data_IF_557274907702
#
_entry.id   IF_557274907702
#
_cell.length_a   1.000
_cell.length_b   1.000
_cell.length_c   1.000
_cell.angle_alpha   90.00
_cell.angle_beta   90.00
_cell.angle_gamma   90.00
#
_symmetry.space_group_name_H-M   'P 1'
#
loop_
_entity.id
_entity.type
_entity.pdbx_description
1 polymer ?
#
# COMPACT_ATOMS: atom_id res chain seq x y z
N UNK A 1 -5.13 -18.37 -23.24
CA UNK A 1 -5.21 -19.08 -24.99
C UNK A 1 -4.35 -18.25 -25.49
N UNK A 2 -3.45 -19.27 -26.26
CA UNK A 2 -1.83 -18.27 -26.80
C UNK A 2 -2.60 -19.10 -28.03
N UNK A 3 -2.71 -18.01 -29.16
CA UNK A 3 -3.25 -18.08 -30.70
C UNK A 3 -1.94 -19.16 -31.28
N UNK A 4 -1.91 -20.14 -31.63
CA UNK A 4 -1.24 -20.52 -32.98
C UNK A 4 -1.24 -19.63 -34.50
N UNK A 5 -0.06 -19.72 -35.08
CA UNK A 5 0.50 -19.03 -35.93
C UNK A 5 -0.32 -19.46 -37.42
N UNK A 6 -1.43 -19.91 -37.11
CA UNK A 6 -2.03 -20.45 -38.58
C UNK A 6 -3.07 -19.65 -38.06
N UNK A 7 -3.53 -19.43 -37.10
CA UNK A 7 -5.14 -18.62 -36.63
C UNK A 7 -5.47 -16.90 -37.47
N UNK A 8 -3.72 -16.10 -37.56
CA UNK A 8 -4.55 -15.12 -38.20
C UNK A 8 -4.45 -15.01 -39.51
N UNK A 9 -5.93 -14.68 -39.93
CA UNK A 9 -6.28 -14.36 -40.93
C UNK A 9 -5.15 -13.87 -42.32
N UNK A 10 -5.05 -14.68 -43.22
CA UNK A 10 -4.04 -14.30 -44.48
C UNK A 10 -5.35 -13.35 -45.18
N UNK A 11 -5.29 -12.08 -45.65
CA UNK A 11 -6.01 -11.39 -46.52
C UNK A 11 -5.40 -11.49 -47.67
N UNK A 12 -6.67 -12.13 -49.33
CA UNK A 12 -5.93 -12.36 -50.07
C UNK A 12 -5.72 -11.70 -51.06
N UNK A 13 -4.95 -10.46 -51.19
CA UNK A 13 -4.26 -9.12 -51.63
C UNK A 13 -3.39 -8.75 -51.13
N UNK A 14 -2.68 -9.27 -51.62
CA UNK A 14 -0.95 -9.13 -51.07
C UNK A 14 -0.09 -7.52 -51.62
N UNK A 15 -0.70 -6.82 -50.60
CA UNK A 15 0.10 -5.36 -50.25
C UNK A 15 0.17 -5.55 -48.41
N UNK A 16 1.72 -6.63 -48.60
CA UNK A 16 1.73 -5.88 -46.68
C UNK A 16 1.82 -4.61 -46.56
N UNK A 17 1.47 -3.68 -45.89
CA UNK A 17 1.56 -2.74 -45.23
C UNK A 17 2.37 -3.12 -44.23
N UNK A 18 3.65 -2.34 -44.47
CA UNK A 18 4.88 -2.57 -43.43
C UNK A 18 4.37 -2.14 -42.27
N UNK A 19 3.29 -2.58 -41.46
CA UNK A 19 3.17 -2.19 -40.24
C UNK A 19 4.80 -1.76 -39.40
N UNK A 20 5.46 -0.50 -39.21
CA UNK A 20 6.26 -0.30 -39.43
C UNK A 20 6.39 -0.87 -37.10
N UNK A 21 6.56 -1.89 -36.91
CA UNK A 21 6.90 -2.24 -35.70
C UNK A 21 8.11 -0.95 -35.09
N UNK A 22 7.55 -0.43 -34.31
CA UNK A 22 8.28 0.52 -33.64
C UNK A 22 8.73 -0.49 -32.61
N UNK A 23 9.91 -0.51 -32.61
CA UNK A 23 11.30 -1.16 -31.78
C UNK A 23 11.07 -0.90 -29.87
N UNK A 24 10.63 0.50 -30.03
CA UNK A 24 10.07 0.60 -28.59
C UNK A 24 8.88 0.71 -28.18
N UNK A 25 8.70 0.28 -27.30
CA UNK A 25 7.33 0.59 -26.49
C UNK A 25 7.02 2.46 -26.09
N UNK A 26 6.55 2.47 -26.82
CA UNK A 26 6.11 3.98 -26.66
C UNK A 26 4.77 3.96 -25.31
N UNK A 27 5.57 3.46 -24.44
CA UNK A 27 4.98 4.59 -23.09
C UNK A 27 4.22 5.75 -23.45
N UNK A 28 2.94 5.93 -23.26
CA UNK A 28 2.29 6.66 -23.76
C UNK A 28 1.92 7.72 -22.40
N UNK A 29 2.93 8.60 -22.06
CA UNK A 29 3.20 9.68 -21.18
C UNK A 29 2.46 10.49 -20.98
N UNK A 30 0.91 10.86 -21.78
CA UNK A 30 0.09 11.88 -22.22
C UNK A 30 -0.54 12.01 -20.97
N UNK A 31 -0.89 11.14 -20.54
CA UNK A 31 -1.44 10.96 -19.19
C UNK A 31 -1.10 11.03 -18.05
N UNK A 32 0.08 10.99 -17.64
CA UNK A 32 0.92 11.29 -17.00
C UNK A 32 0.95 12.25 -15.74
N UNK A 33 -0.04 12.42 -15.35
CA UNK A 33 0.17 13.97 -14.24
C UNK A 33 1.31 13.78 -13.41
N UNK A 34 2.33 14.52 -13.30
CA UNK A 34 3.53 14.32 -12.62
C UNK A 34 3.24 14.67 -11.24
N UNK A 35 2.41 15.35 -11.05
CA UNK A 35 2.46 15.68 -9.43
C UNK A 35 1.21 14.67 -8.11
N UNK A 36 0.41 14.34 -9.23
CA UNK A 36 -0.37 12.80 -8.17
C UNK A 36 0.66 11.62 -8.58
N UNK A 37 1.37 11.41 -9.79
CA UNK A 37 1.73 10.06 -10.13
C UNK A 37 3.33 10.23 -9.07
N UNK A 38 3.88 11.12 -8.95
CA UNK A 38 4.87 11.21 -7.81
C UNK A 38 4.65 11.05 -6.47
N UNK A 39 3.68 11.01 -5.69
CA UNK A 39 2.98 10.55 -4.38
C UNK A 39 2.89 9.13 -4.43
N UNK A 40 1.83 8.56 -5.66
CA UNK A 40 1.65 6.95 -5.61
C UNK A 40 2.58 6.21 -6.09
N UNK A 41 4.35 6.87 -6.62
CA UNK A 41 5.31 6.36 -7.19
C UNK A 41 6.33 6.31 -5.49
N UNK A 42 6.40 7.36 -4.61
CA UNK A 42 6.70 7.07 -3.24
C UNK A 42 6.23 5.86 -2.74
N UNK A 43 4.84 6.07 -2.46
CA UNK A 43 4.03 5.07 -1.37
C UNK A 43 4.43 3.86 -2.11
N UNK A 44 4.54 3.71 -3.33
CA UNK A 44 4.94 2.09 -3.99
C UNK A 44 6.36 1.76 -3.39
N UNK A 45 7.85 2.59 -4.08
CA UNK A 45 8.26 2.57 -2.99
C UNK A 45 8.66 1.89 -1.68
N UNK A 46 8.10 2.77 -0.61
CA UNK A 46 7.79 2.53 0.52
C UNK A 46 7.32 1.27 0.83
N UNK A 47 5.97 0.73 0.25
CA UNK A 47 6.09 -0.74 0.24
C UNK A 47 6.77 -1.36 -0.41
N UNK A 48 7.76 -1.56 -1.03
CA UNK A 48 8.67 -2.19 -1.77
C UNK A 48 10.34 -2.53 -0.55
N UNK A 49 9.97 -0.98 -0.03
CA UNK A 49 11.12 -0.86 1.14
C UNK A 49 10.46 -2.23 2.44
N UNK A 50 9.19 -2.01 2.42
CA UNK A 50 8.41 -2.86 3.42
C UNK A 50 8.78 -4.26 3.34
N UNK A 51 8.42 -4.55 1.95
CA UNK A 51 8.57 -6.11 1.75
C UNK A 51 10.34 -6.39 1.52
N UNK A 52 11.28 -5.66 1.51
CA UNK A 52 12.16 -6.58 1.44
C UNK A 52 12.86 -6.48 3.01
N UNK A 53 12.38 -5.84 3.74
CA UNK A 53 12.49 -5.45 5.49
C UNK A 53 12.09 -6.71 5.81
N UNK A 54 10.58 -7.24 5.62
CA UNK A 54 9.62 -8.24 5.64
C UNK A 54 10.37 -9.88 5.18
N UNK A 55 11.36 -9.87 3.75
CA UNK A 55 11.49 -10.85 3.56
C UNK A 55 12.96 -10.99 4.34
N UNK A 56 13.63 -9.99 4.50
CA UNK A 56 15.21 -10.15 5.46
C UNK A 56 14.29 -10.61 6.71
N UNK A 57 13.70 -10.06 7.16
CA UNK A 57 12.66 -10.94 8.78
C UNK A 57 12.50 -12.21 8.76
N UNK A 58 11.72 -12.94 7.66
CA UNK A 58 11.47 -14.33 7.33
C UNK A 58 12.61 -14.90 7.43
N UNK A 59 13.95 -14.62 6.62
CA UNK A 59 14.59 -15.29 6.57
C UNK A 59 15.57 -15.19 7.48
N UNK A 60 15.69 -14.55 8.32
CA UNK A 60 16.03 -14.16 9.45
C UNK A 60 15.75 -15.37 10.60
N UNK A 61 14.62 -15.48 10.95
CA UNK A 61 13.65 -16.42 11.54
C UNK A 61 14.00 -17.51 11.08
N UNK A 62 13.98 -18.00 9.95
CA UNK A 62 13.99 -19.11 9.20
C UNK A 62 15.57 -19.45 9.88
N UNK A 63 16.72 -18.87 9.55
CA UNK A 63 17.74 -19.25 9.88
C UNK A 63 17.95 -19.69 10.86
N UNK A 64 17.07 -19.07 12.14
CA UNK A 64 17.06 -19.38 13.57
C UNK A 64 15.97 -20.43 13.98
N UNK A 65 15.35 -21.20 13.02
CA UNK A 65 14.62 -22.39 13.16
C UNK A 65 13.44 -22.07 13.89
N UNK A 66 12.90 -20.55 13.77
CA UNK A 66 11.59 -19.78 14.56
C UNK A 66 10.80 -20.31 13.55
N UNK A 67 9.36 -20.36 13.84
CA UNK A 67 8.24 -20.35 13.22
C UNK A 67 7.31 -18.94 13.00
N UNK A 68 8.45 -18.16 13.48
CA UNK A 68 7.34 -16.58 13.08
C UNK A 68 7.78 -16.05 11.49
N UNK A 69 6.95 -16.40 11.12
CA UNK A 69 6.63 -15.98 9.67
C UNK A 69 5.39 -14.20 9.46
N UNK A 70 5.96 -13.43 8.69
CA UNK A 70 5.28 -12.42 8.12
C UNK A 70 4.76 -12.68 6.50
N UNK A 71 3.88 -12.65 6.73
CA UNK A 71 3.20 -12.39 5.09
C UNK A 71 3.44 -11.50 4.70
N UNK A 72 4.39 -12.03 3.52
CA UNK A 72 4.84 -10.83 3.00
C UNK A 72 3.69 -10.79 1.07
N UNK A 73 2.83 -11.49 0.86
CA UNK A 73 1.82 -11.20 -0.13
C UNK A 73 1.02 -10.63 0.05
N UNK A 74 0.27 -10.36 1.32
CA UNK A 74 -0.51 -8.93 1.68
C UNK A 74 0.34 -7.64 1.50
N UNK A 75 1.56 -7.54 1.74
CA UNK A 75 2.41 -5.95 0.71
C UNK A 75 2.37 -6.25 -0.78
N UNK A 76 2.63 -7.22 -1.84
CA UNK A 76 2.20 -6.83 -2.65
C UNK A 76 0.90 -6.78 -3.34
N UNK A 77 -0.10 -7.24 -2.66
CA UNK A 77 -1.16 -6.75 -2.60
C UNK A 77 -1.68 -5.39 -2.32
N UNK A 78 -1.09 -4.99 -1.46
CA UNK A 78 -1.17 -3.27 -1.02
C UNK A 78 -0.49 -2.21 -1.97
N UNK A 79 0.72 -3.25 -2.39
CA UNK A 79 1.40 -1.95 -3.93
C UNK A 79 0.33 -2.02 -4.70
N UNK A 80 -0.61 -3.09 -5.38
CA UNK A 80 -1.28 -3.03 -6.29
C UNK A 80 -2.50 -2.28 -6.03
N UNK A 81 -3.14 -2.24 -4.76
CA UNK A 81 -3.97 -1.76 -4.17
C UNK A 81 -4.17 0.06 -4.12
N UNK A 82 -2.68 0.43 -3.47
CA UNK A 82 -1.94 1.69 -3.90
C UNK A 82 -2.08 1.96 -5.10
N UNK A 83 -1.47 1.56 -6.23
CA UNK A 83 -1.08 2.11 -7.67
C UNK A 83 -2.74 2.04 -8.19
N UNK A 84 -3.39 1.11 -7.84
CA UNK A 84 -4.70 1.19 -8.53
C UNK A 84 -6.03 2.03 -8.05
N UNK A 85 -5.35 2.33 -6.77
CA UNK A 85 -6.59 3.26 -6.14
C UNK A 85 -7.88 2.21 -5.64
N UNK A 86 -7.21 1.04 -5.60
CA UNK A 86 -8.57 -0.24 -4.61
C UNK A 86 -8.65 -0.30 -3.17
N UNK A 87 -9.72 -0.41 -2.96
CA UNK A 87 -9.60 -0.51 -1.36
C UNK A 87 -9.58 -2.07 -1.29
N UNK A 88 -8.89 -2.65 -0.03
CA UNK A 88 -9.00 -3.98 0.44
C UNK A 88 -10.24 -4.37 1.18
N UNK A 89 -10.06 -5.47 0.83
CA UNK A 89 -11.18 -6.42 1.70
C UNK A 89 -10.87 -6.45 3.32
N UNK A 90 -12.16 -6.42 3.73
CA UNK A 90 -11.71 -6.95 5.41
C UNK A 90 -10.86 -8.19 5.87
N UNK A 91 -10.74 -9.18 5.23
CA UNK A 91 -9.89 -10.11 5.46
C UNK A 91 -8.54 -9.73 5.16
N UNK A 92 -8.50 -9.14 4.29
CA UNK A 92 -6.61 -8.53 3.32
C UNK A 92 -6.36 -7.39 4.38
N UNK A 93 -7.14 -6.37 5.09
CA UNK A 93 -6.85 -5.36 5.68
C UNK A 93 -6.65 -6.00 7.05
N UNK A 94 -7.53 -7.24 7.80
CA UNK A 94 -6.81 -7.93 8.96
C UNK A 94 -5.37 -8.59 8.69
N UNK A 95 -5.15 -9.30 7.67
CA UNK A 95 -3.99 -9.95 7.23
C UNK A 95 -2.82 -8.85 7.28
N UNK A 96 -2.92 -7.42 6.38
CA UNK A 96 -2.30 -6.67 6.63
C UNK A 96 -1.80 -6.12 8.09
N UNK A 97 -2.67 -5.95 8.51
CA UNK A 97 -2.53 -5.03 9.83
C UNK A 97 -1.46 -6.13 10.90
N UNK A 98 -2.09 -7.02 10.92
CA UNK A 98 -1.54 -8.52 11.28
C UNK A 98 0.00 -8.73 11.00
N UNK A 99 0.23 -8.55 9.93
CA UNK A 99 1.74 -7.96 9.17
C UNK A 99 2.65 -7.50 9.63
N UNK A 100 1.87 -6.27 9.99
CA UNK A 100 2.45 -5.07 10.13
C UNK A 100 2.62 -4.75 11.69
N UNK A 101 1.45 -5.24 12.20
CA UNK A 101 2.41 -5.68 13.82
C UNK A 101 3.68 -6.41 14.37
N UNK A 102 3.34 -7.79 13.55
CA UNK A 102 5.01 -8.83 13.19
C UNK A 102 5.82 -8.12 12.72
N UNK A 103 5.80 -7.22 11.90
CA UNK A 103 6.84 -6.38 11.25
C UNK A 103 7.56 -5.76 12.21
N UNK A 104 6.21 -4.94 12.99
CA UNK A 104 7.19 -3.61 14.18
C UNK A 104 7.53 -4.48 14.92
N UNK A 105 7.33 -5.49 15.71
CA UNK A 105 7.78 -6.60 16.76
C UNK A 105 9.29 -7.25 16.33
N UNK A 106 8.88 -7.21 15.38
CA UNK A 106 10.48 -7.68 14.79
C UNK A 106 11.42 -6.88 14.45
N UNK A 107 11.06 -5.75 13.93
CA UNK A 107 12.01 -4.33 14.24
C UNK A 107 12.25 -3.82 15.66
N UNK A 108 11.61 -3.96 16.29
CA UNK A 108 11.67 -3.36 18.19
C UNK A 108 12.63 -4.63 18.70
N UNK A 109 12.12 -5.89 18.60
CA UNK A 109 13.72 -7.02 18.73
C UNK A 109 15.12 -7.12 18.27
N UNK A 110 15.16 -6.56 16.95
CA UNK A 110 15.96 -6.00 16.38
C UNK A 110 17.13 -5.17 16.45
N UNK A 111 16.49 -3.90 16.88
CA UNK A 111 16.65 -2.34 17.30
C UNK A 111 17.26 -3.29 19.01
N UNK A 112 16.83 -4.17 19.91
CA UNK A 112 17.15 -4.48 21.29
C UNK A 112 18.65 -5.16 21.43
N UNK A 113 18.42 -5.91 20.03
CA UNK A 113 20.12 -6.32 19.54
C UNK A 113 21.01 -6.07 19.09
N UNK A 114 20.48 -5.01 18.55
CA UNK A 114 21.80 -4.65 17.36
C UNK A 114 21.26 -3.01 17.37
N UNK A 115 22.43 -2.38 17.71
CA UNK A 115 22.03 -0.56 18.31
C UNK A 115 22.53 -0.19 16.79
N UNK A 116 21.37 -0.27 16.32
CA UNK A 116 20.89 0.16 14.80
C UNK A 116 19.32 0.58 14.61
N UNK A 117 19.39 1.77 14.08
CA UNK A 117 18.39 2.71 14.30
C UNK A 117 17.43 1.98 12.28
N UNK A 118 17.31 1.61 12.22
CA UNK A 118 16.49 1.09 10.93
C UNK A 118 14.90 1.58 11.08
N UNK A 119 14.58 2.78 10.95
CA UNK A 119 13.54 3.86 11.06
C UNK A 119 12.52 3.45 9.80
N UNK A 120 11.65 2.51 9.37
CA UNK A 120 11.07 2.12 8.36
C UNK A 120 9.94 2.34 8.89
N UNK A 121 9.13 3.88 8.72
CA UNK A 121 7.82 4.25 8.96
C UNK A 121 7.21 3.88 7.29
N UNK A 122 5.97 3.59 7.41
CA UNK A 122 4.90 3.72 6.17
C UNK A 122 4.01 4.72 6.60
N UNK A 123 4.15 6.05 5.04
CA UNK A 123 3.29 6.84 5.38
C UNK A 123 1.89 6.33 5.57
N UNK A 124 1.25 7.54 6.65
CA UNK A 124 0.11 6.84 7.02
C UNK A 124 -1.18 7.36 5.88
N UNK A 125 -0.75 8.08 4.87
CA UNK A 125 -1.54 7.90 3.48
C UNK A 125 -1.60 6.80 3.13
N UNK A 126 -0.66 5.38 3.25
CA UNK A 126 -0.86 4.13 2.80
C UNK A 126 -1.91 3.42 3.46
N UNK A 127 -2.01 4.17 5.00
CA UNK A 127 -2.85 3.30 5.35
C UNK A 127 -4.26 3.95 5.74
N UNK A 128 -4.34 4.57 4.96
CA UNK A 128 -5.94 5.96 5.05
C UNK A 128 -6.38 4.97 3.14
N UNK A 129 -5.74 5.05 2.20
CA UNK A 129 -6.02 4.66 1.29
C UNK A 129 -6.46 3.01 1.64
N UNK A 130 -5.94 2.08 2.16
CA UNK A 130 -6.39 0.59 2.15
C UNK A 130 -7.14 0.82 2.98
N UNK A 131 -8.10 1.78 4.21
CA UNK A 131 -9.07 1.66 4.72
C UNK A 131 -9.43 2.51 4.19
N UNK A 132 -9.58 2.73 2.95
CA UNK A 132 -10.92 3.45 1.72
C UNK A 132 -10.97 4.57 2.14
N UNK A 133 -9.77 5.58 2.82
CA UNK A 133 -10.60 6.95 3.02
C UNK A 133 -10.49 7.49 1.49
N UNK A 134 -11.35 9.00 1.66
CA UNK A 134 -11.11 9.30 0.50
C UNK A 134 -9.86 10.46 0.24
N UNK A 135 -8.68 10.34 -0.27
CA UNK A 135 -8.09 10.87 -0.33
C UNK A 135 -7.84 11.89 -1.40
N UNK A 136 -8.68 12.47 -2.12
CA UNK A 136 -9.30 14.10 -2.57
C UNK A 136 -9.68 14.85 -1.28
N UNK A 137 -10.88 14.15 -0.40
CA UNK A 137 -11.10 15.15 0.45
C UNK A 137 -10.08 15.06 1.47
N UNK A 138 -9.53 14.39 1.70
CA UNK A 138 -8.01 14.81 2.85
C UNK A 138 -7.03 15.42 2.02
N UNK A 139 -6.54 15.22 0.49
CA UNK A 139 -5.66 16.44 0.05
C UNK A 139 -6.38 18.23 0.35
N UNK A 140 -7.56 18.08 -0.03
CA UNK A 140 -8.53 19.25 -0.04
C UNK A 140 -8.34 20.06 1.88
N UNK A 141 -8.23 19.51 2.88
CA UNK A 141 -7.83 19.74 4.04
C UNK A 141 -6.47 20.72 4.47
N UNK A 142 -6.53 21.31 5.78
CA UNK A 142 -5.70 22.09 5.93
C UNK A 142 -4.48 21.33 6.67
N UNK A 143 -3.04 21.68 6.93
CA UNK A 143 -2.03 21.06 7.60
C UNK A 143 -2.70 20.90 9.36
N UNK A 144 -3.35 21.42 9.52
CA UNK A 144 -3.84 21.30 10.52
C UNK A 144 -4.81 20.45 11.05
N UNK A 145 -5.66 20.31 10.36
CA UNK A 145 -6.21 19.30 10.09
C UNK A 145 -5.75 17.73 10.14
N UNK A 146 -5.32 17.74 8.91
CA UNK A 146 -4.12 16.95 8.53
C UNK A 146 -3.44 16.30 9.97
N UNK A 147 -2.78 17.06 10.43
CA UNK A 147 -2.04 16.69 11.87
C UNK A 147 -2.84 16.20 12.80
N UNK A 148 -4.06 16.93 12.84
CA UNK A 148 -4.79 16.22 14.12
C UNK A 148 -5.48 14.89 13.69
N UNK A 149 -5.53 14.69 12.37
CA UNK A 149 -6.00 13.12 12.17
C UNK A 149 -5.12 12.20 12.15
N UNK A 150 -3.90 12.73 11.95
CA UNK A 150 -2.64 11.92 12.06
C UNK A 150 -2.01 11.64 13.37
N UNK A 151 -2.60 12.50 14.54
CA UNK A 151 -2.65 12.45 16.11
C UNK A 151 -3.69 11.75 16.73
N UNK A 152 -4.68 11.27 16.12
CA UNK A 152 -6.08 10.82 16.53
C UNK A 152 -5.27 8.88 15.92
N UNK A 153 -5.45 9.40 14.83
CA UNK A 153 -4.75 7.62 13.95
C UNK A 153 -3.72 6.94 14.73
N UNK A 154 -2.38 7.86 14.69
CA UNK A 154 -1.16 7.42 15.68
C UNK A 154 -1.71 7.33 17.18
N UNK A 155 -2.40 7.68 18.02
CA UNK A 155 -2.68 7.50 19.27
C UNK A 155 -3.98 5.97 19.43
N UNK A 156 -4.73 6.04 18.56
CA UNK A 156 -5.36 4.23 17.68
C UNK A 156 -4.58 3.21 17.59
N UNK A 157 -3.72 3.69 16.44
CA UNK A 157 -2.71 2.41 16.39
C UNK A 157 -1.46 2.18 17.85
N UNK A 158 -1.15 3.15 18.41
CA UNK A 158 -0.66 2.75 19.80
C UNK A 158 -1.41 2.07 20.57
N UNK A 159 -2.83 2.11 20.32
CA UNK A 159 -3.94 1.00 21.71
C UNK A 159 -3.24 -0.26 20.94
N UNK A 160 -3.27 -0.47 19.20
CA UNK A 160 -3.23 -1.84 18.78
C UNK A 160 -1.94 -2.31 19.22
N UNK A 161 -0.84 -1.67 19.13
CA UNK A 161 0.72 -1.83 19.35
C UNK A 161 0.90 -2.68 21.81
N UNK A 162 0.09 -1.48 22.18
CA UNK A 162 -0.16 -2.00 23.44
C UNK A 162 -1.01 -2.94 23.52
N UNK A 163 -1.81 -3.50 22.61
CA UNK A 163 -2.97 -4.56 22.93
C UNK A 163 -4.09 -4.03 23.95
N UNK A 164 -3.97 -3.35 23.40
CA UNK A 164 -5.36 -2.50 24.23
C UNK A 164 -6.46 -2.68 23.50
N UNK A 165 -6.25 -3.02 22.48
CA UNK A 165 -7.80 -2.95 21.34
C UNK A 165 -7.14 -3.93 20.28
N UNK A 166 -8.28 -5.24 19.96
CA UNK A 166 -8.03 -5.90 19.05
C UNK A 166 -7.72 -5.25 17.84
N UNK A 167 -7.07 -5.91 16.09
CA UNK A 167 -6.74 -5.37 14.91
C UNK A 167 -8.41 -5.22 14.62
N UNK A 168 -9.28 -6.01 15.02
CA UNK A 168 -10.93 -5.72 14.33
C UNK A 168 -11.05 -4.37 14.61
N UNK A 169 -11.08 -4.06 15.82
CA UNK A 169 -11.70 -3.16 16.60
C UNK A 169 -10.75 -2.04 16.34
N UNK A 170 -9.44 -2.18 15.98
CA UNK A 170 -8.94 -0.59 14.84
C UNK A 170 -9.44 -0.30 13.68
N UNK A 171 -9.80 -1.15 12.68
CA UNK A 171 -10.06 -1.60 11.83
C UNK A 171 -11.30 -0.58 11.87
N UNK A 172 -12.13 -0.88 12.63
CA UNK A 172 -13.62 -0.18 12.87
C UNK A 172 -13.06 1.05 13.32
N UNK A 173 -12.82 1.23 14.22
CA UNK A 173 -12.44 2.46 14.68
C UNK A 173 -11.94 3.47 13.86
N UNK A 174 -10.66 2.82 13.02
CA UNK A 174 -10.04 4.01 11.83
C UNK A 174 -11.68 4.08 10.69
N UNK A 175 -11.93 3.23 10.37
CA UNK A 175 -13.17 3.80 9.52
C UNK A 175 -14.04 4.88 10.02
N UNK A 176 -14.55 4.66 11.00
CA UNK A 176 -15.44 5.16 11.46
C UNK A 176 -14.12 6.98 11.70
N UNK A 177 -12.96 6.55 11.95
CA UNK A 177 -12.76 8.31 12.36
C UNK A 177 -12.82 9.04 10.66
N UNK A 178 -12.52 8.33 9.79
CA UNK A 178 -12.55 9.27 8.42
C UNK A 178 -13.74 9.12 7.89
N UNK A 179 -15.43 8.61 8.55
CA UNK A 179 -16.05 8.97 8.02
C UNK A 179 -16.69 10.34 8.90
N UNK A 180 -16.34 10.07 10.38
CA UNK A 180 -16.54 11.18 11.08
C UNK A 180 -16.05 12.81 10.97
N UNK A 181 -14.38 12.46 9.95
CA UNK A 181 -13.95 13.44 9.36
C UNK A 181 -14.46 13.69 7.55
N UNK A 182 -15.20 13.07 7.27
CA UNK A 182 -15.63 13.68 6.16
C UNK A 182 -16.58 14.18 6.29
N UNK A 183 -17.54 14.10 6.96
CA UNK A 183 -18.75 14.98 7.04
C UNK A 183 -18.94 16.44 7.76
N UNK A 184 -17.35 16.68 8.06
CA UNK A 184 -16.85 17.55 8.63
C UNK A 184 -16.67 19.08 7.22
N UNK A 185 -16.89 18.75 5.95
CA UNK A 185 -16.65 18.93 4.98
C UNK A 185 -18.09 19.59 4.04
N UNK A 186 -18.85 18.84 4.69
CA UNK A 186 -20.27 19.49 4.22
C UNK A 186 -21.24 20.23 5.08
N UNK A 187 -20.73 20.24 5.98
CA UNK A 187 -21.19 21.64 6.89
C UNK A 187 -20.39 22.87 7.27
N UNK A 188 -19.54 23.18 6.03
CA UNK A 188 -18.99 24.32 5.56
C UNK A 188 -19.11 25.23 4.88
N UNK A 189 -20.26 25.29 3.62
CA UNK A 189 -20.54 26.06 3.08
C UNK A 189 -21.10 27.70 3.89
#
# INVERSE_FOLDING_TARGET
MVLQKEQVDVNPKGYLEKREYNSFIVLDSSGISYDDEKELLCHSIEILNSIRVVKKANKMCSDFKSDFQINTDIYYKAMDSVLNNKSFSDADLKSYFESEQKKEEFLIFSRSLADNENELYLPYEVDFILLDMNMGAYNILNERKKDTLRDIYGSLACEVRYKNIGISDFILKAKELFISNSVINVAAE
#
